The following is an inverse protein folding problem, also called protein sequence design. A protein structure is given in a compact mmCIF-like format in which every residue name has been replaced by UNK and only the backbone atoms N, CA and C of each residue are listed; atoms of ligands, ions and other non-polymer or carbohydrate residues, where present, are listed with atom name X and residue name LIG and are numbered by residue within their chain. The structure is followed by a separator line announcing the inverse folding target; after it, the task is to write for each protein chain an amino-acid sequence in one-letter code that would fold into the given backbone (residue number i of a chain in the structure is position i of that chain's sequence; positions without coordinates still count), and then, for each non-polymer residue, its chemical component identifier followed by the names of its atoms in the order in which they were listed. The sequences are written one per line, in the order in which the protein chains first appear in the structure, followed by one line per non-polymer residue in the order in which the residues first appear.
data_IF_291282526396
#
_entry.id   IF_291282526396
#
_cell.length_a   1.000
_cell.length_b   1.000
_cell.length_c   1.000
_cell.angle_alpha   90.00
_cell.angle_beta   90.00
_cell.angle_gamma   90.00
#
_symmetry.space_group_name_H-M   'P 1'
#
loop_
_entity.id
_entity.type
_entity.pdbx_description
1 polymer ?
#
# COMPACT_ATOMS: atom_id res chain seq x y z
N UNK A 1 -5.37 -6.01 26.76
CA UNK A 1 -5.22 -5.05 25.80
C UNK A 1 -6.29 -3.67 26.41
N UNK A 2 -5.93 -2.24 26.20
CA UNK A 2 -6.59 -1.28 26.99
C UNK A 2 -7.03 -1.02 24.85
N UNK A 3 -8.20 -0.98 24.35
CA UNK A 3 -8.92 -0.55 23.44
C UNK A 3 -9.07 1.07 23.81
N UNK A 4 -8.68 1.87 22.62
CA UNK A 4 -9.13 3.38 22.48
C UNK A 4 -10.10 3.70 21.55
N UNK A 5 -11.02 4.40 21.91
CA UNK A 5 -11.84 4.79 20.68
C UNK A 5 -11.34 6.20 20.44
N UNK A 6 -11.27 6.68 19.32
CA UNK A 6 -10.97 7.96 18.45
C UNK A 6 -12.55 8.52 17.98
N UNK A 7 -13.03 9.16 18.61
CA UNK A 7 -14.49 9.75 18.42
C UNK A 7 -14.81 10.99 17.73
N UNK A 8 -13.91 11.62 16.84
CA UNK A 8 -14.50 12.86 15.91
C UNK A 8 -15.14 12.70 14.73
N UNK A 9 -14.74 11.66 13.87
CA UNK A 9 -15.28 10.97 13.05
C UNK A 9 -16.72 11.02 12.88
N UNK A 10 -18.04 11.62 12.09
CA UNK A 10 -18.95 11.04 12.10
C UNK A 10 -19.08 10.68 10.93
N UNK A 11 -18.97 9.54 10.64
CA UNK A 11 -19.17 8.21 9.29
C UNK A 11 -17.85 7.26 9.26
N UNK A 12 -18.10 7.28 7.56
CA UNK A 12 -17.28 6.21 6.82
C UNK A 12 -15.34 7.25 7.09
N UNK A 13 -14.97 6.09 7.56
CA UNK A 13 -12.95 6.58 7.64
C UNK A 13 -12.48 5.64 6.41
N UNK A 14 -11.47 6.69 5.49
CA UNK A 14 -11.14 5.94 4.27
C UNK A 14 -10.05 6.11 4.07
N UNK A 15 -9.42 6.20 5.36
CA UNK A 15 -7.83 6.06 5.31
C UNK A 15 -7.13 6.52 7.00
N UNK A 16 -6.08 5.87 7.09
CA UNK A 16 -5.14 5.70 8.48
C UNK A 16 -3.97 5.23 8.41
N UNK A 17 -3.42 5.85 8.53
CA UNK A 17 -2.08 5.83 8.98
C UNK A 17 -0.98 6.58 10.51
N UNK A 18 -0.25 5.89 10.71
CA UNK A 18 0.49 6.46 12.01
C UNK A 18 1.83 5.80 12.08
N UNK A 19 2.71 6.77 13.06
CA UNK A 19 3.90 7.30 13.17
C UNK A 19 4.31 6.39 14.39
N UNK A 20 5.48 5.86 14.08
CA UNK A 20 6.25 5.25 14.96
C UNK A 20 7.23 5.97 16.13
N UNK A 21 7.24 6.66 15.67
CA UNK A 21 8.52 7.64 16.41
C UNK A 21 7.74 8.64 17.34
N UNK A 22 6.41 9.31 16.91
CA UNK A 22 5.83 10.46 17.38
C UNK A 22 4.39 9.89 18.12
N UNK A 23 4.01 9.09 17.68
CA UNK A 23 3.12 8.15 18.32
C UNK A 23 1.77 9.16 17.90
N UNK A 24 1.51 9.38 16.76
CA UNK A 24 0.59 10.08 16.37
C UNK A 24 -0.07 9.26 15.17
N UNK A 25 -1.70 9.48 14.95
CA UNK A 25 -2.71 9.02 13.98
C UNK A 25 -2.93 10.02 13.27
N UNK A 26 -2.77 9.86 11.75
CA UNK A 26 -4.05 10.57 10.63
C UNK A 26 -4.64 9.83 10.19
N UNK A 27 -5.91 10.24 10.44
CA UNK A 27 -7.00 9.72 9.89
C UNK A 27 -7.84 10.55 8.76
N UNK A 28 -8.07 10.59 7.81
CA UNK A 28 -8.75 10.74 6.33
C UNK A 28 -10.41 10.23 6.12
N UNK A 29 -11.33 11.51 6.13
CA UNK A 29 -12.91 10.60 5.76
C UNK A 29 -13.24 11.56 4.47
N UNK A 30 -14.35 10.82 4.15
CA UNK A 30 -14.95 11.33 2.43
C UNK A 30 -15.96 12.71 3.01
N UNK A 31 -15.70 13.18 4.00
CA UNK A 31 -16.15 14.22 4.45
C UNK A 31 -15.33 15.78 3.91
N UNK A 32 -14.26 15.38 3.53
CA UNK A 32 -13.18 16.34 3.27
C UNK A 32 -11.90 16.69 3.87
N UNK A 33 -11.84 15.87 5.32
CA UNK A 33 -11.63 16.36 6.57
C UNK A 33 -9.87 15.07 6.76
N UNK A 34 -9.36 15.83 7.64
CA UNK A 34 -8.66 15.11 8.08
C UNK A 34 -8.26 14.62 9.48
N UNK A 35 -7.86 14.29 10.42
CA UNK A 35 -7.54 14.61 11.75
C UNK A 35 -6.00 14.03 12.07
N UNK A 36 -5.05 14.62 13.40
CA UNK A 36 -3.76 13.97 13.51
C UNK A 36 -4.42 14.38 14.68
N UNK A 37 -3.99 12.80 15.50
CA UNK A 37 -4.22 12.70 16.77
C UNK A 37 -3.17 12.42 17.54
N UNK A 38 -2.63 12.99 18.38
CA UNK A 38 -1.80 13.34 19.00
C UNK A 38 -2.03 12.56 20.88
N UNK A 39 -1.02 11.90 21.18
CA UNK A 39 -1.38 11.22 22.67
C UNK A 39 -0.16 12.29 23.89
N UNK A 40 -1.22 12.70 24.64
CA UNK A 40 -0.91 13.57 25.92
C UNK A 40 -1.47 13.12 27.09
N UNK A 41 -0.74 12.60 28.21
CA UNK A 41 -0.75 12.16 29.00
C UNK A 41 -1.82 11.10 29.20
N UNK A 42 -1.92 10.08 28.00
CA UNK A 42 -2.51 8.54 27.72
C UNK A 42 -3.98 9.56 27.42
N UNK A 43 -4.28 10.41 27.20
CA UNK A 43 -5.41 10.86 26.20
C UNK A 43 -5.14 11.37 24.77
N UNK A 44 -6.05 10.56 23.97
CA UNK A 44 -5.57 10.98 22.71
C UNK A 44 -6.43 12.25 21.90
N UNK A 45 -5.85 13.37 21.82
CA UNK A 45 -6.43 14.55 21.18
C UNK A 45 -6.60 14.57 19.78
N UNK A 46 -7.88 15.17 19.40
CA UNK A 46 -7.49 15.59 17.37
C UNK A 46 -7.01 16.44 17.54
N UNK A 47 -6.62 16.76 16.18
CA UNK A 47 -6.13 18.04 15.60
C UNK A 47 -6.57 18.47 14.34
N UNK A 48 -7.88 18.96 13.98
CA UNK A 48 -8.31 18.94 12.81
C UNK A 48 -7.73 19.31 11.67
N UNK A 49 -7.34 18.85 10.53
CA UNK A 49 -6.56 19.52 9.58
C UNK A 49 -8.02 19.68 8.18
N UNK A 50 -7.80 20.97 7.96
CA UNK A 50 -8.88 21.33 6.72
C UNK A 50 -8.52 21.35 5.13
N UNK A 51 -8.26 20.66 4.74
CA UNK A 51 -7.81 19.69 3.68
C UNK A 51 -8.13 20.92 2.52
N UNK A 52 -9.69 21.44 2.53
CA UNK A 52 -9.74 22.37 1.32
C UNK A 52 -9.73 21.01 -0.11
N UNK A 53 -10.14 20.14 -0.49
CA UNK A 53 -10.49 19.36 -1.04
C UNK A 53 -12.11 19.84 -2.07
N UNK A 54 -12.06 19.18 -2.78
CA UNK A 54 -13.41 19.15 -3.41
C UNK A 54 -14.14 17.60 -3.45
N UNK A 55 -13.93 16.59 -3.54
CA UNK A 55 -13.81 15.06 -3.34
C UNK A 55 -13.53 14.55 -1.93
N UNK A 56 -14.19 13.53 -2.08
CA UNK A 56 -13.64 12.53 -0.51
C UNK A 56 -12.46 12.55 -0.76
N UNK A 57 -11.82 12.52 0.53
CA UNK A 57 -10.43 11.67 0.95
C UNK A 57 -10.09 10.39 0.70
N UNK A 58 -9.37 9.63 -0.18
CA UNK A 58 -9.61 8.18 -0.40
C UNK A 58 -8.59 7.49 0.35
N UNK A 59 -7.26 8.76 0.55
CA UNK A 59 -5.89 7.91 1.57
C UNK A 59 -5.45 8.73 1.95
N UNK A 60 -4.47 8.01 3.01
CA UNK A 60 -3.70 9.19 3.71
C UNK A 60 -2.30 8.28 4.39
N UNK A 61 -1.78 9.33 4.05
CA UNK A 61 0.13 8.55 4.41
C UNK A 61 1.18 9.61 5.13
N UNK A 62 1.58 9.11 6.13
CA UNK A 62 2.39 10.29 6.94
C UNK A 62 4.37 10.28 6.08
N UNK A 63 4.86 10.86 5.76
CA UNK A 63 6.24 11.23 5.64
C UNK A 63 6.79 10.35 6.44
N UNK A 64 8.08 10.27 6.45
CA UNK A 64 8.82 8.99 7.01
C UNK A 64 9.67 10.15 7.99
N UNK A 65 9.57 11.41 7.65
CA UNK A 65 10.59 12.03 9.00
C UNK A 65 9.37 12.97 9.72
N UNK A 66 8.00 12.36 9.35
CA UNK A 66 7.14 12.27 9.88
C UNK A 66 6.59 13.81 10.64
N UNK A 67 7.02 14.73 10.02
CA UNK A 67 6.83 16.36 9.86
C UNK A 67 5.33 16.03 8.64
N UNK A 68 5.21 15.42 7.65
CA UNK A 68 4.40 16.26 7.06
C UNK A 68 3.12 14.51 6.35
N UNK A 69 2.39 14.88 6.24
CA UNK A 69 1.64 13.68 5.55
C UNK A 69 0.51 13.93 4.11
N UNK A 70 0.77 13.01 3.57
CA UNK A 70 -0.08 13.15 2.02
C UNK A 70 -1.45 12.55 2.75
N UNK A 71 -2.42 13.03 0.96
CA UNK A 71 -3.73 12.54 1.03
C UNK A 71 -4.00 12.66 -0.08
N UNK A 72 -5.10 11.31 -0.36
CA UNK A 72 -5.39 11.12 -1.80
C UNK A 72 -6.93 11.77 -1.74
N UNK A 73 -7.28 11.87 -3.05
CA UNK A 73 -8.68 12.58 -3.86
C UNK A 73 -7.66 12.98 -5.04
N UNK A 74 -7.31 15.01 -4.80
CA UNK A 74 -6.37 15.51 -5.56
C UNK A 74 -5.28 15.52 -5.05
N UNK A 75 -4.69 15.01 -4.47
CA UNK A 75 -2.97 14.81 -4.30
C UNK A 75 -3.14 16.41 -3.59
N UNK A 76 -3.45 16.06 -2.28
CA UNK A 76 -2.94 17.30 -1.32
C UNK A 76 -1.57 16.55 -0.44
N UNK A 77 -1.11 17.37 -0.13
CA UNK A 77 0.25 17.75 1.22
C UNK A 77 -0.15 18.77 2.16
N UNK A 78 -0.16 17.97 3.53
CA UNK A 78 -0.31 18.54 4.77
C UNK A 78 1.18 18.63 5.66
N UNK A 79 1.32 19.84 5.88
CA UNK A 79 2.77 19.98 6.89
C UNK A 79 2.67 20.75 7.92
N UNK A 80 3.10 20.31 9.08
CA UNK A 80 3.08 21.05 10.70
C UNK A 80 3.88 22.39 10.91
N UNK A 81 3.06 23.29 10.83
CA UNK A 81 3.75 24.97 10.92
C UNK A 81 4.26 25.25 12.60
N UNK A 82 5.55 25.01 12.75
CA UNK A 82 5.63 25.40 14.15
C UNK A 82 5.58 26.38 14.64
N UNK A 83 5.57 27.67 13.81
CA UNK A 83 5.36 28.71 14.53
C UNK A 83 4.32 29.29 14.58
N UNK A 84 2.93 28.85 14.22
CA UNK A 84 1.45 29.44 14.03
C UNK A 84 0.91 27.78 15.01
N UNK A 85 1.65 26.63 14.88
CA UNK A 85 1.10 25.53 15.67
C UNK A 85 -0.37 24.87 15.40
N UNK A 86 -0.22 25.27 13.91
CA UNK A 86 -1.43 24.66 13.14
C UNK A 86 -0.91 23.69 11.79
N UNK A 87 -1.51 22.93 11.19
CA UNK A 87 -1.64 22.10 9.92
C UNK A 87 -2.13 23.01 8.81
N UNK A 88 -0.86 23.12 7.73
CA UNK A 88 -1.14 23.54 6.19
C UNK A 88 -1.55 22.82 5.78
N UNK A 89 -2.11 23.26 4.48
CA UNK A 89 -2.21 21.69 2.82
C UNK A 89 -2.03 22.72 1.63
N UNK A 90 -0.79 22.28 0.91
CA UNK A 90 -0.77 22.39 -0.09
C UNK A 90 -1.37 21.60 -1.30
N UNK A 91 -1.82 22.10 -2.26
CA UNK A 91 -2.39 21.40 -3.48
C UNK A 91 -1.44 21.08 -4.25
N UNK A 92 -0.95 19.51 -4.71
CA UNK A 92 -0.29 19.21 -6.28
C UNK A 92 -1.56 19.76 -7.28
N UNK A 93 -1.62 20.65 -7.50
CA UNK A 93 -2.20 21.49 -8.59
C UNK A 93 -1.86 20.79 -10.10
N UNK A 94 -3.07 20.87 -11.25
CA UNK A 94 -2.82 20.47 -12.41
C UNK A 94 -2.14 19.08 -13.48
N UNK A 95 -1.94 18.52 -12.18
CA UNK A 95 -1.19 17.29 -12.83
C UNK A 95 -2.21 15.86 -12.70
N UNK A 96 -3.14 15.86 -11.73
CA UNK A 96 -4.03 14.79 -11.75
C UNK A 96 -5.19 15.40 -11.63
N UNK A 97 -6.25 14.77 -12.25
CA UNK A 97 -7.36 15.61 -12.75
C UNK A 97 -8.03 14.13 -12.11
N UNK A 98 -7.80 13.03 -11.44
CA UNK A 98 -8.64 11.88 -11.41
C UNK A 98 -9.02 12.30 -10.03
N UNK A 99 -9.59 10.63 -9.53
CA UNK A 99 -9.11 10.32 -8.01
C UNK A 99 -7.84 9.78 -8.07
N UNK A 100 -7.15 9.92 -7.07
CA UNK A 100 -6.17 9.17 -6.33
C UNK A 100 -6.56 8.00 -5.08
N UNK A 101 -5.34 6.76 -6.05
CA UNK A 101 -6.27 5.61 -4.74
C UNK A 101 -4.96 5.33 -4.20
N UNK A 102 -4.05 5.35 -3.88
CA UNK A 102 -2.37 4.99 -3.55
C UNK A 102 -1.06 6.33 -3.68
N UNK A 103 -1.05 6.08 -2.31
CA UNK A 103 0.06 7.46 -2.35
C UNK A 103 1.29 6.68 -1.31
N UNK A 104 2.45 6.24 -2.09
CA UNK A 104 4.19 6.63 -1.14
C UNK A 104 4.76 7.67 -0.85
N UNK A 105 5.86 7.63 0.00
CA UNK A 105 6.82 8.83 0.33
C UNK A 105 7.99 7.48 -0.10
N UNK A 106 8.91 8.56 -1.04
CA UNK A 106 10.06 7.91 -0.88
C UNK A 106 10.99 8.18 -0.25
N UNK A 107 12.19 7.30 0.27
CA UNK A 107 13.05 7.37 1.48
C UNK A 107 13.56 8.86 1.84
N UNK A 108 13.87 9.92 0.70
CA UNK A 108 14.52 11.07 1.20
C UNK A 108 13.40 12.07 1.79
N UNK A 109 12.05 11.92 2.00
CA UNK A 109 11.30 12.41 2.31
C UNK A 109 10.73 13.76 1.28
N UNK A 110 11.36 13.81 0.44
CA UNK A 110 10.64 14.95 -1.13
C UNK A 110 10.29 14.15 -1.64
N UNK A 111 10.39 13.30 -2.09
CA UNK A 111 9.22 12.82 -3.48
C UNK A 111 8.07 11.83 -2.67
N UNK A 112 6.95 12.21 -3.65
CA UNK A 112 5.63 11.50 -3.43
C UNK A 112 5.18 10.40 -4.65
N UNK A 113 4.90 9.48 -4.63
CA UNK A 113 4.22 8.93 -5.65
C UNK A 113 2.93 8.33 -5.61
N UNK A 114 2.38 8.60 -6.50
CA UNK A 114 0.22 8.57 -6.43
C UNK A 114 0.00 7.84 -7.71
N UNK A 115 -0.53 6.97 -7.25
CA UNK A 115 -1.65 6.39 -8.11
C UNK A 115 -3.12 6.53 -8.20
N UNK A 116 -3.68 6.89 -9.74
CA UNK A 116 -4.67 7.43 -9.67
C UNK A 116 -5.86 6.26 -11.18
N UNK A 117 -7.06 6.76 -10.93
CA UNK A 117 -8.08 6.48 -12.00
C UNK A 117 -7.97 6.72 -13.29
N UNK A 118 -7.35 7.68 -13.68
CA UNK A 118 -6.57 8.35 -14.96
C UNK A 118 -5.46 7.24 -15.93
N UNK A 119 -5.19 5.90 -15.26
CA UNK A 119 -4.49 4.87 -15.04
C UNK A 119 -2.61 5.50 -15.16
N UNK A 120 -2.35 6.11 -14.45
CA UNK A 120 -0.94 6.98 -14.29
C UNK A 120 -0.36 6.74 -13.17
N UNK A 121 0.62 6.14 -12.74
CA UNK A 121 1.68 6.47 -11.59
C UNK A 121 2.23 7.60 -11.44
N UNK A 122 2.49 8.44 -10.82
CA UNK A 122 3.28 9.52 -11.28
C UNK A 122 4.45 9.89 -9.71
N UNK A 123 5.20 10.17 -10.25
CA UNK A 123 6.23 10.73 -8.69
C UNK A 123 6.31 12.29 -8.61
N UNK A 124 6.26 13.35 -7.79
CA UNK A 124 6.01 14.79 -7.49
C UNK A 124 7.07 14.79 -6.44
N UNK A 125 7.36 15.87 -6.91
CA UNK A 125 8.42 16.90 -5.58
C UNK A 125 7.41 17.37 -4.84
N UNK A 126 7.27 16.79 -3.66
CA UNK A 126 6.29 17.52 -2.16
C UNK A 126 7.56 18.14 -1.50
N UNK A 127 8.54 18.47 -1.73
CA UNK A 127 9.78 19.16 -1.38
C UNK A 127 8.65 20.29 -0.82
N UNK A 128 9.14 21.07 0.52
CA UNK A 128 8.46 22.09 1.42
C UNK A 128 9.54 23.07 2.15
N UNK A 129 9.86 23.81 1.74
CA UNK A 129 10.90 25.21 2.10
C UNK A 129 11.56 25.27 3.83
N UNK A 130 9.95 25.00 4.14
CA UNK A 130 9.65 25.37 5.66
C UNK A 130 9.87 24.67 6.55
N UNK A 131 10.15 23.26 6.20
CA UNK A 131 10.57 21.95 6.98
C UNK A 131 11.19 20.65 6.29
N UNK A 132 11.50 21.12 4.81
CA UNK A 132 12.44 19.86 4.67
C UNK A 132 13.85 20.64 4.13
N UNK A 133 15.26 19.90 4.37
CA UNK A 133 16.16 20.22 3.68
C UNK A 133 16.17 20.48 2.21
N UNK A 134 17.65 21.09 1.53
CA UNK A 134 17.36 21.25 0.79
C UNK A 134 17.44 20.12 -0.19
N UNK A 135 16.85 19.27 -0.82
CA UNK A 135 17.55 18.42 -1.87
C UNK A 135 18.21 17.79 -2.40
N UNK A 136 19.48 17.17 -2.44
CA UNK A 136 20.44 16.48 -3.07
C UNK A 136 19.67 16.49 -4.52
N UNK A 137 20.58 16.13 -5.75
CA UNK A 137 20.52 15.74 -6.98
C UNK A 137 20.05 14.30 -6.94
N UNK A 138 19.07 13.32 -7.60
CA UNK A 138 19.28 11.88 -7.39
C UNK A 138 18.64 11.38 -8.43
N UNK A 139 18.56 9.73 -8.70
CA UNK A 139 18.00 9.35 -10.25
C UNK A 139 16.60 9.76 -10.60
N UNK A 140 15.71 9.91 -10.03
CA UNK A 140 14.32 10.78 -10.08
C UNK A 140 14.68 11.72 -10.69
N UNK A 141 15.75 12.96 -10.54
CA UNK A 141 15.93 13.99 -11.47
C UNK A 141 16.62 14.92 -10.24
N UNK A 142 16.99 16.56 -10.64
CA UNK A 142 17.75 16.95 -9.93
C UNK A 142 16.82 18.20 -9.57
N UNK A 143 15.91 19.10 -9.80
CA UNK A 143 15.15 19.99 -9.59
C UNK A 143 13.74 19.83 -9.27
N UNK A 144 13.84 20.24 -7.91
CA UNK A 144 12.66 19.46 -6.83
C UNK A 144 11.66 20.70 -6.69
N UNK A 145 11.37 21.53 -7.63
CA UNK A 145 10.62 22.55 -6.36
C UNK A 145 9.00 22.12 -6.46
N UNK A 146 8.52 22.40 -5.50
CA UNK A 146 6.71 21.62 -4.63
C UNK A 146 6.20 21.75 -5.82
N UNK A 147 5.32 20.54 -6.40
CA UNK A 147 4.87 20.09 -7.05
C UNK A 147 5.41 19.71 -8.91
N UNK A 148 6.51 19.62 -8.84
CA UNK A 148 6.87 19.01 -10.02
C UNK A 148 7.29 17.77 -10.35
N UNK A 149 6.32 17.48 -11.83
CA UNK A 149 6.14 16.26 -11.98
C UNK A 149 7.74 15.87 -12.27
N UNK A 150 8.60 14.73 -11.43
CA UNK A 150 9.33 14.15 -11.90
C UNK A 150 9.36 12.87 -12.69
N UNK A 151 8.15 12.18 -12.79
CA UNK A 151 8.08 11.29 -13.41
C UNK A 151 6.54 10.50 -13.95
N UNK A 152 6.13 10.21 -15.50
CA UNK A 152 4.95 9.22 -15.10
C UNK A 152 4.78 8.33 -16.01
N UNK A 153 4.24 7.41 -15.35
CA UNK A 153 3.72 5.90 -16.38
C UNK A 153 2.92 5.84 -16.39
N UNK A 154 2.41 4.85 -17.52
CA UNK A 154 1.22 4.42 -17.66
C UNK A 154 0.48 5.45 -18.48
N UNK A 155 -0.73 5.17 -19.12
CA UNK A 155 -1.90 6.11 -19.88
C UNK A 155 -1.91 5.99 -21.24
N UNK A 156 -1.41 4.90 -22.07
CA UNK A 156 -1.74 4.52 -23.40
C UNK A 156 -3.11 4.13 -23.60
N UNK A 157 -4.39 3.89 -22.87
CA UNK A 157 -5.34 4.07 -23.20
C UNK A 157 -5.99 2.42 -22.74
N UNK A 158 -5.19 1.93 -22.64
CA UNK A 158 -5.50 0.50 -22.01
C UNK A 158 -4.80 -0.31 -21.08
N UNK A 159 -4.81 0.28 -20.24
CA UNK A 159 -4.66 0.38 -19.01
C UNK A 159 -5.70 0.45 -17.59
N UNK A 160 -5.44 -0.41 -16.59
CA UNK A 160 -6.06 0.48 -15.54
C UNK A 160 -5.87 0.77 -14.67
N UNK A 161 -7.09 1.15 -13.69
CA UNK A 161 -6.74 2.21 -12.44
C UNK A 161 -5.34 1.64 -11.57
N UNK A 162 -5.14 2.74 -11.33
CA UNK A 162 -3.81 2.02 -10.41
C UNK A 162 -4.13 2.53 -8.98
N UNK A 163 -4.30 1.17 -8.42
CA UNK A 163 -4.92 1.40 -6.93
C UNK A 163 -3.66 1.41 -5.79
N UNK A 164 -2.41 0.86 -6.11
CA UNK A 164 -1.10 0.70 -5.08
C UNK A 164 -0.06 1.46 -5.47
N UNK A 165 0.94 1.76 -4.86
CA UNK A 165 2.35 2.09 -5.38
C UNK A 165 3.29 2.07 -3.89
N UNK A 166 4.28 1.66 -4.45
CA UNK A 166 5.48 1.64 -3.51
C UNK A 166 6.93 2.14 -3.50
N UNK A 167 7.58 2.38 -2.80
CA UNK A 167 8.90 2.69 -3.21
C UNK A 167 10.04 1.72 -2.43
N UNK A 168 10.46 1.41 -3.19
CA UNK A 168 11.87 0.80 -2.23
C UNK A 168 12.80 1.04 -1.54
N UNK A 169 13.20 0.24 -0.26
CA UNK A 169 13.96 0.83 0.58
C UNK A 169 15.41 1.71 0.43
N UNK A 170 15.92 1.75 -0.76
CA UNK A 170 16.80 2.74 -1.18
C UNK A 170 15.86 3.96 -1.68
N UNK A 171 14.52 3.68 -2.39
CA UNK A 171 13.97 4.86 -3.12
C UNK A 171 14.34 4.44 -4.67
N UNK A 172 15.25 3.65 -5.26
CA UNK A 172 15.70 3.61 -6.64
C UNK A 172 14.81 3.40 -7.28
N UNK A 173 13.07 2.29 -6.82
CA UNK A 173 12.32 1.73 -7.75
C UNK A 173 11.01 2.17 -6.92
N UNK A 174 10.31 1.77 -8.00
CA UNK A 174 9.12 2.39 -7.57
C UNK A 174 7.83 0.85 -8.07
N UNK A 175 7.69 0.23 -7.73
CA UNK A 175 6.37 -0.13 -7.72
C UNK A 175 4.83 0.04 -8.18
N UNK A 176 4.12 -0.24 -9.37
CA UNK A 176 2.58 -0.03 -8.77
C UNK A 176 1.89 -1.23 -9.11
N UNK A 177 0.27 -1.61 -8.85
CA UNK A 177 -0.37 -2.28 -9.49
C UNK A 177 -1.11 -1.79 -9.98
N UNK A 178 -2.21 -2.47 -10.91
CA UNK A 178 -3.57 -1.64 -12.07
C UNK A 178 -4.62 -2.64 -11.80
N UNK A 179 -5.88 -1.84 -11.80
CA UNK A 179 -6.80 -2.96 -12.24
C UNK A 179 -7.30 -3.63 -13.47
N UNK A 180 -6.20 -3.66 -14.48
CA UNK A 180 -6.27 -4.90 -15.18
C UNK A 180 -4.87 -5.82 -15.11
N UNK A 181 -5.03 -6.20 -13.53
CA UNK A 181 -3.66 -7.39 -13.57
C UNK A 181 -2.73 -7.38 -13.70
N UNK A 182 -2.04 -5.93 -13.72
CA UNK A 182 -0.49 -5.54 -14.26
C UNK A 182 0.23 -5.51 -13.04
N UNK A 183 1.22 -5.65 -12.73
CA UNK A 183 2.37 -5.37 -11.73
C UNK A 183 3.43 -4.83 -12.32
N UNK A 184 3.84 -3.62 -12.36
CA UNK A 184 5.01 -2.65 -12.86
C UNK A 184 6.09 -2.24 -11.90
N UNK A 185 7.45 -2.65 -12.13
CA UNK A 185 8.24 -1.81 -11.19
C UNK A 185 8.77 -0.37 -12.50
N UNK A 186 9.61 -0.03 -12.10
CA UNK A 186 10.47 1.52 -12.38
C UNK A 186 11.58 1.25 -11.45
N UNK A 187 12.55 1.80 -12.21
CA UNK A 187 14.27 1.87 -12.06
C UNK A 187 14.42 2.67 -12.41
N UNK A 188 15.08 3.81 -11.60
CA UNK A 188 15.71 4.63 -11.43
C UNK A 188 17.48 5.15 -11.71
N UNK A 189 17.58 4.30 -11.27
CA UNK A 189 19.01 3.45 -11.19
C UNK A 189 19.20 2.87 -13.25
N UNK A 190 18.27 2.59 -13.68
CA UNK A 190 18.67 2.71 -15.08
C UNK A 190 17.57 3.28 -16.04
N UNK A 191 17.94 4.58 -16.23
CA UNK A 191 17.26 5.63 -16.77
C UNK A 191 15.86 5.12 -16.94
N UNK A 192 15.30 4.93 -15.39
CA UNK A 192 13.99 5.21 -15.19
C UNK A 192 13.06 4.16 -16.34
N UNK A 193 13.57 2.80 -16.42
CA UNK A 193 13.44 1.56 -17.16
C UNK A 193 12.32 1.22 -16.23
N UNK A 194 11.41 1.05 -17.25
CA UNK A 194 9.76 0.35 -16.43
C UNK A 194 9.99 -1.39 -17.17
N UNK A 195 9.67 -2.11 -15.67
CA UNK A 195 9.09 -3.43 -16.46
C UNK A 195 7.49 -3.89 -15.78
N UNK A 196 6.95 -3.93 -16.97
CA UNK A 196 5.11 -4.80 -16.29
C UNK A 196 5.37 -6.17 -16.46
N UNK A 197 4.94 -6.52 -15.80
CA UNK A 197 4.66 -8.08 -15.84
C UNK A 197 2.92 -8.31 -15.57
N UNK A 198 2.01 -8.80 -16.99
CA UNK A 198 0.75 -8.75 -17.10
C UNK A 198 0.24 -9.99 -16.22
N UNK A 199 -0.42 -10.08 -15.62
CA UNK A 199 -0.60 -11.78 -14.70
C UNK A 199 -2.30 -12.16 -14.58
N UNK A 200 -2.11 -13.46 -15.16
CA UNK A 200 -3.64 -14.31 -14.88
C UNK A 200 -4.49 -14.42 -13.93
N UNK A 201 -4.24 -13.00 -12.68
CA UNK A 201 -4.90 -13.16 -11.43
C UNK A 201 -6.36 -12.14 -11.39
N UNK A 202 -6.83 -11.92 -10.68
CA UNK A 202 -7.90 -11.02 -10.19
C UNK A 202 -7.05 -9.68 -9.81
N UNK A 203 -7.52 -8.47 -9.99
CA UNK A 203 -7.17 -6.85 -10.18
C UNK A 203 -6.17 -7.09 -8.62
N UNK A 204 -4.86 -6.54 -8.65
CA UNK A 204 -4.75 -6.34 -7.06
C UNK A 204 -4.61 -4.97 -6.58
N UNK A 205 -5.11 -4.59 -5.18
CA UNK A 205 -5.36 -3.54 -4.59
C UNK A 205 -4.18 -2.80 -3.71
N UNK A 206 -3.20 -3.61 -3.36
CA UNK A 206 -2.56 -2.82 -2.26
C UNK A 206 -0.92 -3.21 -3.07
N UNK A 207 -0.04 -2.91 -2.74
CA UNK A 207 0.93 -3.36 -3.27
C UNK A 207 2.65 -2.81 -1.88
N UNK A 208 4.15 -3.53 -1.89
CA UNK A 208 4.58 -3.09 -0.61
C UNK A 208 5.93 -3.75 -0.86
N UNK A 209 7.15 -2.80 -1.01
CA UNK A 209 8.67 -3.51 -1.39
C UNK A 209 8.60 -4.11 0.29
N UNK A 210 9.08 -5.39 -0.22
CA UNK A 210 9.39 -6.29 1.28
C UNK A 210 10.91 -6.37 1.53
N UNK A 211 11.84 -6.16 0.52
CA UNK A 211 13.14 -5.92 0.50
C UNK A 211 13.43 -5.16 -1.10
N UNK A 212 14.47 -4.77 -0.97
CA UNK A 212 14.58 -4.07 -2.34
C UNK A 212 14.78 -4.98 -4.33
N UNK A 213 14.81 -6.12 -4.07
CA UNK A 213 14.38 -7.11 -5.36
C UNK A 213 13.06 -7.57 -5.11
N UNK A 214 12.36 -7.53 -3.72
CA UNK A 214 11.15 -8.34 -3.77
C UNK A 214 10.06 -6.97 -3.47
N UNK A 215 8.69 -7.79 -4.29
CA UNK A 215 7.69 -7.04 -3.88
C UNK A 215 5.99 -8.05 -3.64
N UNK A 216 5.85 -7.96 -2.88
CA UNK A 216 4.27 -8.28 -2.19
C UNK A 216 3.45 -7.80 -2.31
N UNK A 217 2.31 -7.93 -3.30
CA UNK A 217 0.91 -7.51 -3.39
C UNK A 217 -0.28 -8.33 -3.17
N UNK A 218 -1.16 -7.41 -2.88
CA UNK A 218 -3.00 -8.46 -2.69
C UNK A 218 -3.80 -7.77 -3.00
N UNK A 219 -5.04 -8.37 -3.26
CA UNK A 219 -5.75 -7.90 -3.84
C UNK A 219 -7.67 -9.47 -4.09
N UNK A 220 -7.82 -9.32 -5.19
CA UNK A 220 -9.16 -9.79 -5.23
C UNK A 220 -9.07 -11.22 -5.28
N UNK A 221 -7.74 -11.70 -5.12
CA UNK A 221 -7.78 -13.33 -5.21
C UNK A 221 -7.79 -14.02 -3.77
N UNK A 222 -8.08 -12.84 -2.90
CA UNK A 222 -7.85 -13.10 -1.26
C UNK A 222 -6.62 -13.85 -0.52
N UNK A 223 -5.46 -13.91 -1.48
CA UNK A 223 -4.26 -14.03 -0.99
C UNK A 223 -3.00 -13.06 -1.32
N UNK A 224 -1.68 -12.80 -0.39
CA UNK A 224 -0.88 -12.14 -0.85
C UNK A 224 -0.10 -12.92 -1.90
N UNK A 225 0.84 -12.33 -2.64
CA UNK A 225 1.80 -12.85 -3.82
C UNK A 225 2.71 -12.13 -3.54
N UNK A 226 4.03 -12.96 -4.09
CA UNK A 226 5.14 -12.74 -4.10
C UNK A 226 5.42 -12.07 -5.20
N UNK A 227 6.37 -11.48 -5.70
CA UNK A 227 7.30 -10.93 -6.92
C UNK A 227 8.12 -11.24 -6.40
N UNK A 228 9.60 -11.45 -7.83
CA UNK A 228 10.54 -10.73 -7.97
C UNK A 228 11.25 -9.69 -8.87
N UNK A 229 11.84 -8.71 -9.05
CA UNK A 229 12.41 -8.02 -9.65
C UNK A 229 14.32 -8.04 -9.72
N UNK A 230 14.40 -9.20 -10.56
CA UNK A 230 16.07 -9.11 -10.70
C UNK A 230 16.50 -8.30 -11.35
N UNK A 231 18.35 -7.90 -11.15
CA UNK A 231 19.31 -7.06 -11.72
C UNK A 231 19.43 -6.62 -13.24
N UNK A 232 18.62 -8.04 -13.71
CA UNK A 232 18.42 -7.58 -15.29
C UNK A 232 17.40 -7.06 -15.65
N UNK A 233 16.25 -6.38 -14.67
CA UNK A 233 15.58 -5.65 -14.92
C UNK A 233 13.97 -6.27 -15.07
N UNK A 234 14.17 -7.71 -14.80
CA UNK A 234 12.83 -8.91 -14.90
C UNK A 234 12.06 -9.17 -13.76
N UNK A 235 10.60 -8.84 -13.92
CA UNK A 235 9.61 -8.63 -13.21
C UNK A 235 9.21 -10.08 -13.15
N UNK A 236 9.19 -11.16 -12.12
CA UNK A 236 9.02 -12.72 -12.23
C UNK A 236 7.37 -12.83 -10.70
N UNK A 237 6.67 -13.32 -11.36
CA UNK A 237 6.03 -14.08 -10.21
C UNK A 237 6.69 -15.11 -9.67
N UNK A 238 6.89 -15.42 -8.14
CA UNK A 238 7.06 -16.19 -7.21
C UNK A 238 6.47 -17.30 -7.31
N UNK A 239 5.18 -17.08 -5.87
CA UNK A 239 4.01 -17.43 -5.41
C UNK A 239 3.06 -16.97 -4.79
N UNK A 240 2.30 -17.51 -4.50
CA UNK A 240 0.88 -17.02 -3.96
C UNK A 240 1.37 -17.24 -2.34
N UNK A 241 1.08 -16.53 -1.38
CA UNK A 241 1.38 -17.03 0.34
C UNK A 241 0.48 -17.08 1.15
N UNK A 242 -0.42 -17.88 0.39
CA UNK A 242 -1.19 -18.78 1.58
C UNK A 242 -1.03 -20.16 1.68
N UNK A 243 -1.05 -20.47 3.09
CA UNK A 243 -0.50 -21.37 3.89
C UNK A 243 -1.87 -22.09 3.85
N UNK A 244 -2.32 -23.44 2.92
CA UNK A 244 -3.35 -24.39 2.86
C UNK A 244 -3.69 -24.59 4.13
N UNK A 245 -4.88 -24.43 4.87
CA UNK A 245 -5.54 -24.81 5.67
C UNK A 245 -4.98 -26.18 6.07
N UNK A 246 -4.12 -26.76 6.70
CA UNK A 246 -3.96 -28.17 6.83
C UNK A 246 -5.27 -28.60 7.37
N UNK A 247 -6.10 -29.51 6.14
CA UNK A 247 -7.19 -30.01 6.62
C UNK A 247 -7.04 -31.27 7.47
N UNK A 248 -7.07 -31.10 9.08
CA UNK A 248 -7.25 -32.38 9.75
C UNK A 248 -7.52 -33.32 8.97
N UNK A 249 -6.42 -34.51 8.75
CA UNK A 249 -6.85 -35.11 7.73
C UNK A 249 -7.39 -36.71 9.19
N UNK A 250 -8.80 -36.32 9.41
CA UNK A 250 -9.50 -37.12 10.22
C UNK A 250 -9.21 -38.47 9.10
N UNK A 251 -9.11 -39.58 9.33
CA UNK A 251 -9.20 -40.76 8.09
C UNK A 251 -10.24 -40.48 7.56
N UNK A 252 -11.11 -40.06 6.58
CA UNK A 252 -11.79 -40.04 5.83
C UNK A 252 -11.78 -41.49 5.42
N UNK A 253 -12.89 -42.23 5.06
CA UNK A 253 -12.66 -43.03 4.02
C UNK A 253 -13.08 -42.81 2.98
N UNK A 254 -12.80 -43.93 1.57
CA UNK A 254 -12.73 -43.53 0.49
C UNK A 254 -14.17 -43.29 0.15
N UNK A 255 -15.25 -43.89 0.56
CA UNK A 255 -16.67 -43.62 0.45
C UNK A 255 -17.17 -42.75 1.05
N UNK A 256 -16.80 -41.98 2.17
CA UNK A 256 -17.05 -40.74 2.53
C UNK A 256 -16.52 -39.06 1.72
N UNK A 257 -15.24 -39.94 1.04
CA UNK A 257 -15.07 -38.53 0.00
C UNK A 257 -15.74 -38.58 -1.00
N UNK A 258 -16.78 -39.59 -1.55
CA UNK A 258 -17.46 -39.47 -2.84
C UNK A 258 -18.72 -39.01 -2.27
N UNK A 259 -19.09 -39.50 -0.97
CA UNK A 259 -20.41 -39.12 -0.75
C UNK A 259 -20.51 -37.48 -0.45
N UNK A 260 -18.73 -36.82 -0.20
CA UNK A 260 -18.94 -35.51 0.10
C UNK A 260 -18.53 -34.53 -1.36
N UNK A 261 -18.14 -35.35 -2.53
CA UNK A 261 -18.09 -34.78 -3.45
C UNK A 261 -19.81 -35.13 -4.29
N UNK A 262 -20.63 -35.85 -3.40
CA UNK A 262 -21.44 -36.05 -4.43
C UNK A 262 -22.20 -35.22 -3.86
N UNK A 263 -22.67 -34.78 -2.83
CA UNK A 263 -22.99 -33.50 -1.59
C UNK A 263 -22.76 -32.01 -2.10
N UNK A 264 -21.50 -31.87 -2.86
CA UNK A 264 -20.77 -30.67 -3.55
C UNK A 264 -21.30 -30.70 -4.97
N UNK A 265 -21.85 -31.41 -5.60
CA UNK A 265 -22.34 -31.76 -6.80
C UNK A 265 -24.16 -31.74 -6.90
N UNK A 266 -24.99 -31.75 -5.69
CA UNK A 266 -26.11 -31.37 -5.53
C UNK A 266 -26.84 -30.15 -4.90
N UNK A 267 -25.53 -29.54 -3.96
CA UNK A 267 -26.32 -28.44 -3.36
C UNK A 267 -25.67 -27.23 -4.13
N UNK A 268 -26.87 -26.25 -4.51
CA UNK A 268 -26.04 -24.54 -4.60
C UNK A 268 -25.83 -24.04 -3.80
N UNK A 269 -24.72 -24.77 -2.97
CA UNK A 269 -24.63 -24.03 -1.54
C UNK A 269 -23.54 -22.68 -2.15
N UNK A 270 -23.82 -21.68 -2.38
CA UNK A 270 -23.38 -20.38 -2.63
C UNK A 270 -22.83 -19.86 -1.57
N UNK A 271 -22.65 -20.52 -0.39
CA UNK A 271 -21.48 -20.33 0.85
C UNK A 271 -20.33 -21.12 0.79
N UNK A 272 -19.32 -22.15 -0.05
CA UNK A 272 -18.22 -22.18 -0.04
C UNK A 272 -17.19 -21.63 0.47
N UNK A 273 -17.18 -21.78 1.71
CA UNK A 273 -15.71 -21.02 2.31
C UNK A 273 -14.49 -21.43 1.28
N UNK A 274 -13.60 -19.51 1.07
CA UNK A 274 -12.33 -20.26 0.14
C UNK A 274 -11.91 -20.75 1.15
N UNK A 275 -10.74 -21.47 0.69
CA UNK A 275 -9.40 -22.50 1.27
C UNK A 275 -8.47 -21.28 2.04
N UNK A 276 -8.37 -19.46 1.33
CA UNK A 276 -7.82 -18.94 1.39
C UNK A 276 -8.61 -18.51 3.15
N UNK A 277 -6.96 -17.85 3.74
CA UNK A 277 -7.32 -17.22 5.31
C UNK A 277 -8.29 -16.13 4.93
N UNK A 278 -8.52 -15.12 4.06
CA UNK A 278 -9.15 -13.95 3.57
C UNK A 278 -10.16 -14.80 2.85
N UNK A 279 -11.27 -14.05 3.33
CA UNK A 279 -12.89 -14.63 2.61
C UNK A 279 -13.25 -14.01 1.69
N UNK A 280 -12.50 -12.30 1.53
CA UNK A 280 -12.98 -11.12 0.34
C UNK A 280 -11.57 -10.69 0.11
N UNK A 281 -11.60 -9.83 -0.60
CA UNK A 281 -10.47 -9.03 -1.45
C UNK A 281 -9.94 -8.58 -0.25
N UNK A 282 -8.79 -8.29 0.05
CA UNK A 282 -7.55 -7.69 0.40
C UNK A 282 -7.09 -6.68 0.30
N UNK A 283 -7.70 -5.62 0.80
CA UNK A 283 -7.52 -4.01 0.52
C UNK A 283 -6.04 -3.34 1.03
N UNK A 284 -5.56 -3.86 1.91
CA UNK A 284 -4.20 -3.45 2.27
C UNK A 284 -3.49 -4.33 2.63
N UNK A 285 -1.89 -4.28 2.54
CA UNK A 285 -0.34 -4.85 2.50
C UNK A 285 0.04 -3.86 4.00
N UNK A 286 0.50 -4.06 4.60
CA UNK A 286 1.42 -3.00 5.52
C UNK A 286 2.45 -3.88 6.23
N UNK A 287 3.67 -3.05 6.12
CA UNK A 287 5.04 -3.83 6.89
C UNK A 287 4.64 -3.51 8.64
N UNK A 288 4.76 -5.08 8.97
CA UNK A 288 4.65 -5.10 10.23
C UNK A 288 6.44 -5.03 11.34
N UNK A 289 7.17 -5.75 10.79
CA UNK A 289 8.05 -5.92 11.47
C UNK A 289 9.34 -6.29 10.61
N UNK A 290 10.42 -5.17 10.95
CA UNK A 290 11.68 -5.30 9.44
C UNK A 290 12.96 -5.61 10.33
N UNK A 291 14.12 -6.42 9.99
CA UNK A 291 15.06 -6.92 10.50
C UNK A 291 16.03 -6.45 9.47
N UNK A 292 17.18 -5.79 10.12
CA UNK A 292 18.17 -5.02 9.37
C UNK A 292 17.30 -4.11 8.40
N UNK A 293 17.24 -4.71 6.95
CA UNK A 293 16.49 -4.02 5.72
C UNK A 293 15.48 -4.65 5.24
N UNK A 294 15.42 -6.13 5.53
CA UNK A 294 14.53 -6.82 5.37
C UNK A 294 12.82 -7.15 6.06
N UNK A 295 11.67 -7.17 5.22
CA UNK A 295 10.32 -7.01 5.84
C UNK A 295 10.25 -8.40 6.76
N UNK A 296 10.66 -8.66 8.12
CA UNK A 296 9.94 -10.03 8.64
C UNK A 296 8.63 -10.29 8.92
N UNK A 297 8.02 -9.45 9.17
CA UNK A 297 6.66 -9.67 9.15
C UNK A 297 5.74 -8.67 8.49
N UNK A 298 4.84 -9.47 7.60
CA UNK A 298 3.70 -8.20 7.45
C UNK A 298 2.38 -8.84 7.63
N UNK A 299 1.43 -7.82 8.03
CA UNK A 299 0.12 -7.79 7.90
C UNK A 299 -0.74 -7.60 6.64
N UNK A 300 -1.94 -7.81 6.54
CA UNK A 300 -3.15 -8.10 5.50
C UNK A 300 -4.27 -7.61 5.99
N UNK A 301 -5.55 -6.51 5.90
CA UNK A 301 -6.54 -6.14 6.30
C UNK A 301 -7.42 -6.56 5.01
N UNK A 302 -8.69 -6.75 4.91
CA UNK A 302 -9.44 -7.40 4.21
C UNK A 302 -10.92 -6.49 3.88
N UNK A 303 -11.77 -7.19 3.11
CA UNK A 303 -12.89 -6.53 3.26
C UNK A 303 -14.03 -7.61 4.25
N UNK A 304 -13.37 -8.49 4.31
CA UNK A 304 -14.09 -9.48 5.12
C UNK A 304 -13.72 -9.39 6.96
N UNK A 305 -13.62 -8.21 7.25
CA UNK A 305 -12.91 -7.46 8.56
C UNK A 305 -11.83 -8.27 9.21
N UNK A 306 -11.33 -9.07 8.24
CA UNK A 306 -9.90 -10.30 8.83
C UNK A 306 -8.89 -8.90 9.12
N UNK A 307 -7.97 -9.33 9.96
CA UNK A 307 -6.02 -8.72 9.96
C UNK A 307 -5.43 -9.79 10.29
N UNK A 308 -4.86 -10.24 9.36
CA UNK A 308 -3.77 -11.14 9.37
C UNK A 308 -2.39 -10.73 9.18
N UNK A 309 -1.70 -11.54 10.63
CA UNK A 309 -0.43 -11.55 10.47
C UNK A 309 0.68 -12.38 9.89
N UNK A 310 1.36 -12.00 9.25
CA UNK A 310 2.13 -13.07 7.89
C UNK A 310 3.71 -13.19 8.80
N UNK A 311 4.55 -14.33 8.94
CA UNK A 311 5.48 -14.10 9.31
C UNK A 311 6.56 -14.91 7.90
N UNK A 312 7.24 -14.37 7.63
CA UNK A 312 8.49 -15.15 6.00
C UNK A 312 8.95 -16.60 6.77
N UNK A 313 9.51 -16.75 8.22
CA UNK A 313 9.94 -17.58 8.63
C UNK A 313 9.22 -18.58 8.36
N UNK A 314 7.92 -18.80 8.67
CA UNK A 314 6.86 -19.40 8.72
C UNK A 314 6.50 -19.87 7.28
N UNK A 315 5.99 -18.70 6.82
CA UNK A 315 5.97 -19.13 4.87
C UNK A 315 7.26 -20.09 4.28
N UNK A 316 7.85 -19.75 4.51
CA UNK A 316 9.44 -19.83 3.77
C UNK A 316 9.45 -21.91 4.37
N UNK A 317 9.13 -22.09 5.46
CA UNK A 317 9.05 -23.51 5.87
C UNK A 317 7.98 -23.94 5.11
N UNK A 318 6.97 -23.46 5.27
CA UNK A 318 5.58 -24.27 4.71
C UNK A 318 5.22 -23.61 3.35
N UNK A 319 5.60 -23.23 2.64
CA UNK A 319 5.79 -23.08 1.44
C UNK A 319 6.96 -23.43 0.48
N UNK A 320 6.64 -25.06 0.14
CA UNK A 320 7.79 -25.55 -0.89
C UNK A 320 8.74 -24.36 -2.08
N UNK A 321 9.61 -24.17 -1.59
CA UNK A 321 11.11 -23.76 -3.08
C UNK A 321 10.48 -22.39 -2.76
N UNK A 322 10.06 -21.85 -1.99
CA UNK A 322 10.06 -20.48 -1.26
C UNK A 322 11.27 -19.92 -0.78
N UNK A 323 12.23 -18.83 -1.48
CA UNK A 323 13.07 -18.58 -0.80
C UNK A 323 12.96 -16.52 -0.80
N UNK A 324 12.87 -15.87 0.16
CA UNK A 324 12.92 -14.61 0.13
C UNK A 324 14.22 -14.21 -0.18
N UNK A 325 14.88 -13.51 -1.65
CA UNK A 325 15.88 -12.89 -1.72
C UNK A 325 16.32 -12.32 -1.17
N UNK A 326 16.87 -12.48 -0.10
CA UNK A 326 17.84 -11.23 0.46
C UNK A 326 18.75 -10.22 -0.15
N UNK A 327 18.75 -9.09 -0.22
CA UNK A 327 19.73 -8.70 -0.91
C UNK A 327 21.49 -8.43 -0.71
#
# INVERSE_FOLDING_TARGET
MKAHELKEHNGHITGIDCTPKSDCIVTCRADRNAYVWGQKDGVWKPTLVILRINCAATFVKWSLLENKFAVGSGARLCYFESENDWWISKHIKKRIRSTVLGLDWHPNNVLLAAGSCDFKCRVFSAYIKEVDEKPASMPWGSKMPFCHLMSAFGGSGTGGWVHGVSFSTSGSRLAWVSHDSTVSVADASKSVQVSTLKTEFLPLLSVSFISQNSVLAAGHDCCPMLFNYNDRGCLTFVSKLDIPKQSIQRNVSAMERLRNMAKRATTEDRNTALETLHQNSITQVSIYEVDEQDCRKFCTTGIDGAMTIWDFKTLESSIQGLRIMCS
#
